data_IF_803163274645
#
_entry.id   IF_803163274645
#
_cell.length_a   1.000
_cell.length_b   1.000
_cell.length_c   1.000
_cell.angle_alpha   90.00
_cell.angle_beta   90.00
_cell.angle_gamma   90.00
#
_symmetry.space_group_name_H-M   'P 1'
#
loop_
_entity.id
_entity.type
_entity.pdbx_description
1 polymer ?
#
# COMPACT_ATOMS: atom_id res chain seq x y z
N UNK A 1 29.42 13.79 -16.86
CA UNK A 1 29.40 12.21 -17.06
C UNK A 1 28.37 11.73 -15.69
N UNK A 2 27.20 11.50 -16.61
CA UNK A 2 26.05 11.09 -16.25
C UNK A 2 25.70 9.54 -15.93
N UNK A 3 25.99 9.11 -14.83
CA UNK A 3 25.90 7.65 -14.07
C UNK A 3 24.41 7.55 -14.55
N UNK A 4 24.17 7.06 -15.35
CA UNK A 4 22.90 6.21 -15.38
C UNK A 4 22.46 5.06 -14.44
N UNK A 5 22.04 5.28 -13.30
CA UNK A 5 21.89 4.13 -12.44
C UNK A 5 20.94 2.74 -13.05
N UNK A 6 21.59 1.73 -13.66
CA UNK A 6 20.58 0.69 -14.21
C UNK A 6 19.96 0.15 -12.94
N UNK A 7 18.41 0.90 -13.31
CA UNK A 7 17.55 0.21 -12.57
C UNK A 7 17.06 -1.52 -12.60
N UNK A 8 17.59 -1.88 -14.09
CA UNK A 8 17.94 -3.32 -14.14
C UNK A 8 18.79 -4.13 -13.55
N UNK A 9 19.28 -3.52 -12.63
CA UNK A 9 20.46 -4.52 -11.91
C UNK A 9 19.68 -4.59 -10.43
N UNK A 10 18.39 -4.06 -9.97
CA UNK A 10 18.19 -3.93 -8.35
C UNK A 10 17.17 -5.11 -8.93
N UNK A 11 16.48 -5.25 -9.87
CA UNK A 11 15.38 -6.18 -10.29
C UNK A 11 15.86 -7.88 -10.69
N UNK A 12 17.07 -7.94 -10.63
CA UNK A 12 18.23 -9.36 -11.18
C UNK A 12 18.49 -9.69 -9.77
N UNK A 13 18.28 -9.09 -8.80
CA UNK A 13 18.86 -9.75 -7.39
C UNK A 13 17.74 -11.28 -7.29
N UNK A 14 17.72 -12.34 -7.66
CA UNK A 14 17.07 -13.95 -7.24
C UNK A 14 16.39 -13.69 -5.67
N UNK A 15 16.67 -13.09 -4.74
CA UNK A 15 16.08 -12.65 -3.80
C UNK A 15 15.18 -11.25 -3.56
N UNK A 16 15.47 -10.21 -4.48
CA UNK A 16 14.53 -9.25 -4.40
C UNK A 16 13.68 -9.57 -5.10
N UNK A 17 13.34 -10.36 -6.03
CA UNK A 17 12.54 -10.81 -7.63
C UNK A 17 11.88 -11.47 -6.96
N UNK A 18 12.24 -12.71 -6.11
CA UNK A 18 11.20 -13.79 -5.45
C UNK A 18 9.90 -12.67 -4.59
N UNK A 19 10.28 -11.50 -4.01
CA UNK A 19 9.23 -10.77 -3.31
C UNK A 19 8.63 -10.04 -4.38
N UNK A 20 8.99 -9.54 -5.55
CA UNK A 20 8.58 -8.95 -6.46
C UNK A 20 7.31 -9.66 -7.39
N UNK A 21 7.88 -11.05 -7.84
CA UNK A 21 7.09 -11.66 -9.29
C UNK A 21 6.79 -12.35 -8.71
N UNK A 22 5.38 -12.46 -8.17
CA UNK A 22 4.17 -12.93 -8.15
C UNK A 22 3.46 -12.16 -9.20
N UNK A 23 3.36 -11.37 -10.05
CA UNK A 23 3.34 -11.23 -11.63
C UNK A 23 3.84 -12.21 -12.54
N UNK A 24 3.78 -13.15 -13.01
CA UNK A 24 3.87 -13.94 -14.49
C UNK A 24 3.36 -12.92 -15.48
N UNK A 25 4.70 -12.03 -15.74
CA UNK A 25 4.58 -11.79 -17.30
C UNK A 25 4.23 -12.40 -18.02
N UNK A 26 3.23 -12.24 -18.92
CA UNK A 26 2.73 -12.84 -20.02
C UNK A 26 1.95 -13.94 -20.59
N UNK A 27 0.39 -13.88 -19.80
CA UNK A 27 -0.28 -14.24 -20.52
C UNK A 27 -1.63 -13.63 -20.12
N UNK A 28 -2.52 -13.95 -20.99
CA UNK A 28 -3.50 -12.76 -20.85
C UNK A 28 -5.19 -13.77 -20.31
N UNK A 29 -4.53 -14.38 -19.39
CA UNK A 29 -6.09 -15.44 -19.05
C UNK A 29 -6.16 -14.15 -17.61
N UNK A 30 -7.18 -14.37 -16.92
CA UNK A 30 -7.51 -13.87 -15.73
C UNK A 30 -6.71 -14.43 -14.80
N UNK A 31 -5.55 -13.78 -14.06
CA UNK A 31 -5.06 -13.87 -12.93
C UNK A 31 -5.77 -14.64 -11.87
N UNK A 32 -5.37 -15.95 -11.55
CA UNK A 32 -6.35 -16.41 -10.01
C UNK A 32 -5.91 -15.95 -8.91
N UNK A 33 -6.33 -15.66 -8.57
CA UNK A 33 -6.80 -14.71 -7.10
C UNK A 33 -6.00 -15.62 -5.90
N UNK A 34 -5.00 -15.24 -5.39
CA UNK A 34 -4.26 -15.59 -4.37
C UNK A 34 -4.95 -15.79 -3.19
N UNK A 35 -5.03 -17.46 -2.91
CA UNK A 35 -5.72 -18.00 -1.58
C UNK A 35 -5.20 -17.51 -0.44
N UNK A 36 -5.88 -16.85 0.59
CA UNK A 36 -5.39 -16.51 1.92
C UNK A 36 -6.37 -17.08 2.87
N UNK A 37 -5.51 -17.29 3.91
CA UNK A 37 -5.90 -17.42 5.34
C UNK A 37 -5.81 -15.95 6.60
N UNK A 38 -6.74 -15.31 6.92
CA UNK A 38 -7.14 -14.46 7.42
C UNK A 38 -7.27 -14.45 8.62
N UNK A 39 -6.02 -13.65 9.58
CA UNK A 39 -5.64 -13.61 10.97
C UNK A 39 -6.16 -11.85 11.58
N UNK A 40 -6.84 -12.31 12.65
CA UNK A 40 -7.43 -11.09 13.62
C UNK A 40 -6.91 -11.08 15.03
N UNK A 41 -6.55 -10.71 15.81
CA UNK A 41 -6.45 -10.30 17.29
C UNK A 41 -7.24 -9.58 17.62
N UNK A 42 -8.14 -9.91 18.51
CA UNK A 42 -8.82 -8.79 19.55
C UNK A 42 -7.99 -8.36 20.68
N UNK A 43 -7.65 -7.48 21.05
CA UNK A 43 -7.11 -6.95 22.66
C UNK A 43 -7.60 -6.50 23.54
N UNK A 44 -9.00 -5.95 22.83
CA UNK A 44 -10.09 -5.25 24.23
C UNK A 44 -10.97 -6.24 24.06
N UNK A 45 -11.83 -6.32 25.06
CA UNK A 45 -12.95 -7.13 25.86
C UNK A 45 -14.19 -6.76 24.88
N UNK A 46 -14.32 -5.39 24.37
CA UNK A 46 -15.33 -5.20 23.19
C UNK A 46 -14.65 -5.31 21.71
N UNK A 47 -14.63 -6.87 21.01
CA UNK A 47 -14.05 -7.31 19.81
C UNK A 47 -14.89 -6.44 18.88
N UNK A 48 -14.14 -5.26 18.08
CA UNK A 48 -14.43 -4.63 17.00
C UNK A 48 -14.23 -5.65 15.97
N UNK A 49 -15.70 -5.37 15.30
CA UNK A 49 -16.22 -6.14 14.02
C UNK A 49 -15.53 -5.70 12.91
N UNK A 50 -15.83 -4.58 13.15
CA UNK A 50 -15.76 -3.31 12.10
C UNK A 50 -14.70 -3.37 11.40
N UNK A 51 -13.58 -3.55 12.17
CA UNK A 51 -12.45 -3.61 12.22
C UNK A 51 -11.44 -4.81 11.35
N UNK A 52 -12.02 -6.29 11.66
CA UNK A 52 -12.12 -7.11 10.78
C UNK A 52 -12.92 -6.82 9.30
N UNK A 53 -14.08 -6.85 9.30
CA UNK A 53 -14.83 -6.41 8.46
C UNK A 53 -13.99 -5.73 6.89
N UNK A 54 -13.91 -4.55 7.80
CA UNK A 54 -12.72 -3.29 6.70
C UNK A 54 -11.13 -4.24 6.35
N UNK A 55 -10.74 -5.47 7.26
CA UNK A 55 -10.29 -5.89 6.53
C UNK A 55 -10.13 -7.10 5.64
N UNK A 56 -11.73 -7.61 5.76
CA UNK A 56 -12.26 -8.62 4.50
C UNK A 56 -11.67 -7.76 3.16
N UNK A 57 -12.72 -6.67 3.18
CA UNK A 57 -12.96 -5.30 2.08
C UNK A 57 -11.18 -5.30 1.54
N UNK A 58 -10.20 -4.90 2.79
CA UNK A 58 -9.30 -4.78 1.89
C UNK A 58 -8.44 -5.90 1.15
N UNK A 59 -8.22 -7.16 2.21
CA UNK A 59 -8.18 -8.42 1.28
C UNK A 59 -9.04 -8.63 -0.31
N UNK A 60 -10.26 -8.35 -0.22
CA UNK A 60 -11.03 -8.06 -1.62
C UNK A 60 -10.20 -7.15 -2.92
N UNK A 61 -10.10 -5.68 -2.23
CA UNK A 61 -9.81 -4.69 -2.70
C UNK A 61 -8.11 -5.24 -3.33
N UNK A 62 -7.49 -5.95 -2.43
CA UNK A 62 -6.11 -6.82 -2.77
C UNK A 62 -6.41 -7.82 -4.24
N UNK A 63 -7.45 -8.06 -4.48
CA UNK A 63 -7.96 -9.23 -5.45
C UNK A 63 -7.09 -10.73 -4.71
N UNK A 64 -7.86 -10.93 -3.53
CA UNK A 64 -7.45 -12.20 -2.82
C UNK A 64 -8.15 -12.52 -2.43
N UNK A 65 -8.72 -14.14 -2.52
CA UNK A 65 -9.97 -15.20 -2.11
C UNK A 65 -9.58 -15.36 -0.73
N UNK A 66 -10.36 -14.94 0.54
CA UNK A 66 -10.07 -15.32 1.39
C UNK A 66 -11.17 -16.70 2.03
N UNK A 67 -10.00 -17.90 1.86
CA UNK A 67 -10.36 -19.10 2.55
C UNK A 67 -11.38 -19.45 3.73
N UNK A 68 -10.36 -18.61 4.59
CA UNK A 68 -10.47 -19.33 5.93
C UNK A 68 -10.27 -17.68 7.02
N UNK A 69 -10.97 -17.63 7.90
CA UNK A 69 -11.17 -16.76 8.97
C UNK A 69 -10.30 -16.82 10.36
N UNK A 70 -9.48 -16.58 10.44
CA UNK A 70 -8.60 -17.37 12.28
C UNK A 70 -9.14 -16.05 13.03
N UNK A 71 -9.37 -16.05 14.03
CA UNK A 71 -9.75 -15.04 15.14
C UNK A 71 -8.98 -15.30 16.22
N UNK A 72 -8.43 -14.33 17.43
CA UNK A 72 -8.12 -14.66 18.55
C UNK A 72 -8.07 -13.59 19.69
N UNK A 73 -8.43 -13.61 21.22
CA UNK A 73 -8.68 -12.49 21.84
C UNK A 73 -7.49 -12.34 22.87
N UNK A 74 -6.43 -11.46 22.88
CA UNK A 74 -5.51 -11.55 23.85
C UNK A 74 -5.49 -9.92 24.49
N UNK A 75 -4.54 -9.98 25.47
CA UNK A 75 -4.57 -9.10 26.51
C UNK A 75 -3.10 -7.62 25.67
N UNK A 76 -2.46 -8.81 25.42
CA UNK A 76 -1.04 -8.19 24.64
C UNK A 76 -0.28 -9.02 23.28
N UNK A 77 0.13 -8.13 22.17
CA UNK A 77 0.71 -9.01 21.66
C UNK A 77 2.32 -9.77 21.67
N UNK A 78 2.26 -10.96 21.39
CA UNK A 78 3.62 -12.12 22.00
C UNK A 78 4.68 -11.51 21.00
N UNK A 79 6.07 -11.75 21.12
CA UNK A 79 6.79 -11.40 20.85
C UNK A 79 7.68 -11.86 19.65
N UNK A 80 7.21 -13.42 19.60
CA UNK A 80 7.80 -14.49 18.64
C UNK A 80 6.94 -14.27 17.51
N UNK A 81 5.51 -14.50 17.46
CA UNK A 81 4.41 -14.67 16.74
C UNK A 81 3.39 -13.72 16.59
N UNK A 82 3.38 -12.88 17.59
CA UNK A 82 2.23 -11.74 17.72
C UNK A 82 1.14 -12.58 18.45
N UNK A 83 0.82 -13.55 18.15
CA UNK A 83 -0.38 -14.46 18.31
C UNK A 83 0.66 -15.23 19.45
N UNK A 84 -0.09 -16.36 20.22
CA UNK A 84 0.10 -17.63 20.78
C UNK A 84 0.94 -18.45 19.81
N UNK A 85 1.71 -19.46 20.12
CA UNK A 85 2.45 -20.42 19.61
C UNK A 85 1.31 -21.34 18.71
N UNK A 86 0.58 -21.84 20.20
CA UNK A 86 -0.58 -22.64 19.75
C UNK A 86 -1.52 -22.18 18.25
N UNK A 87 -1.85 -21.05 18.52
CA UNK A 87 -2.65 -20.34 17.44
C UNK A 87 -1.84 -20.17 16.10
N UNK A 88 -0.23 -20.06 16.25
CA UNK A 88 0.11 -20.02 15.11
C UNK A 88 0.55 -21.38 14.25
N UNK A 89 0.35 -22.52 15.02
CA UNK A 89 0.68 -23.87 14.54
C UNK A 89 -0.72 -24.34 13.66
N UNK A 90 -2.28 -23.60 14.35
CA UNK A 90 -3.25 -23.67 14.09
C UNK A 90 -3.48 -22.82 12.75
N UNK A 91 -2.86 -22.01 12.52
CA UNK A 91 -2.62 -21.34 11.30
C UNK A 91 -2.11 -21.99 10.14
N UNK A 92 -0.80 -22.52 10.53
CA UNK A 92 -0.11 -23.01 9.75
C UNK A 92 -0.63 -24.36 9.33
N UNK A 93 -1.56 -25.41 9.97
CA UNK A 93 -2.46 -26.27 9.93
C UNK A 93 -3.35 -25.77 8.92
N UNK A 94 -4.30 -25.05 8.73
CA UNK A 94 -5.30 -24.55 8.19
C UNK A 94 -4.43 -24.40 6.73
N UNK A 95 -2.97 -23.11 6.66
CA UNK A 95 -2.85 -23.13 5.45
C UNK A 95 -2.38 -24.02 4.66
N UNK A 96 -2.20 -25.15 5.12
CA UNK A 96 -1.53 -26.38 4.59
C UNK A 96 -3.21 -27.56 4.29
N UNK A 97 -3.93 -27.40 4.82
CA UNK A 97 -5.49 -28.13 4.70
C UNK A 97 -5.97 -27.46 3.29
N UNK A 98 -5.75 -25.99 3.29
CA UNK A 98 -6.45 -25.52 2.41
C UNK A 98 -5.37 -25.06 1.31
N UNK A 99 -4.43 -25.32 1.39
CA UNK A 99 -3.95 -24.71 0.09
C UNK A 99 -3.71 -23.00 -0.39
N UNK A 100 -3.11 -22.42 1.05
CA UNK A 100 -2.64 -21.15 0.79
C UNK A 100 -2.23 -20.79 0.73
N UNK A 101 -1.87 -19.35 -0.57
CA UNK A 101 -0.75 -19.01 -0.62
C UNK A 101 -0.30 -18.25 0.10
N UNK A 102 -0.73 -17.47 1.24
CA UNK A 102 -0.65 -16.14 1.68
C UNK A 102 -1.23 -16.31 2.72
N UNK A 103 -0.80 -15.77 4.02
CA UNK A 103 -1.87 -15.35 5.34
C UNK A 103 -1.87 -13.73 5.16
N UNK A 104 -2.90 -13.29 5.94
CA UNK A 104 -2.98 -11.57 5.74
C UNK A 104 -3.17 -11.42 7.68
N UNK A 105 -2.56 -10.73 7.61
CA UNK A 105 -2.90 -10.50 9.22
C UNK A 105 -3.21 -9.30 9.40
N UNK A 106 -4.18 -9.26 10.41
CA UNK A 106 -5.00 -7.51 10.11
C UNK A 106 -4.40 -6.58 11.31
N UNK A 107 -2.90 -6.98 11.36
CA UNK A 107 -2.06 -5.98 12.40
C UNK A 107 -0.75 -5.86 11.86
N UNK A 108 0.12 -4.60 12.59
CA UNK A 108 1.29 -4.40 12.09
C UNK A 108 2.24 -5.39 12.57
N UNK A 109 2.98 -6.29 11.85
CA UNK A 109 3.69 -6.92 12.27
C UNK A 109 5.38 -6.53 12.48
N UNK A 110 6.10 -6.94 13.46
CA UNK A 110 7.34 -6.57 13.25
C UNK A 110 8.17 -7.68 12.59
N UNK A 111 9.24 -7.45 11.83
CA UNK A 111 10.67 -8.23 10.98
C UNK A 111 10.32 -9.40 11.38
N UNK A 112 10.71 -9.49 12.90
CA UNK A 112 10.99 -11.04 13.35
C UNK A 112 9.55 -11.73 13.26
N UNK A 113 8.71 -11.10 14.01
CA UNK A 113 7.27 -11.87 13.98
C UNK A 113 6.86 -12.30 12.36
N UNK A 114 6.74 -11.70 11.52
CA UNK A 114 6.28 -11.69 9.90
C UNK A 114 7.66 -13.31 9.75
N UNK A 115 8.93 -12.93 9.86
CA UNK A 115 9.39 -14.55 9.07
C UNK A 115 9.43 -15.43 10.54
N UNK A 116 8.93 -14.92 11.60
CA UNK A 116 8.67 -16.58 12.30
C UNK A 116 7.48 -17.30 12.18
N UNK A 117 6.42 -16.52 11.66
CA UNK A 117 5.07 -17.05 11.41
C UNK A 117 5.18 -17.48 9.89
N UNK A 118 6.02 -16.90 8.50
CA UNK A 118 6.40 -17.60 7.72
C UNK A 118 7.38 -18.80 8.31
N UNK A 119 8.52 -19.24 8.47
CA UNK A 119 9.33 -20.11 9.14
C UNK A 119 7.66 -21.63 9.05
N UNK A 120 6.94 -21.41 9.99
CA UNK A 120 6.00 -21.89 10.59
C UNK A 120 4.99 -22.71 9.56
N UNK A 121 4.27 -21.18 8.93
CA UNK A 121 3.46 -21.63 7.72
C UNK A 121 4.10 -22.13 6.09
N UNK A 122 5.02 -21.83 6.47
CA UNK A 122 6.05 -22.49 5.03
C UNK A 122 4.90 -21.73 3.94
N UNK A 123 4.30 -20.62 4.07
CA UNK A 123 3.56 -19.52 2.61
C UNK A 123 4.21 -18.08 3.30
N UNK A 124 4.10 -16.71 2.57
CA UNK A 124 4.06 -15.62 2.63
C UNK A 124 2.78 -15.31 3.89
N UNK A 125 3.56 -14.15 4.40
CA UNK A 125 2.81 -13.72 5.75
C UNK A 125 2.75 -11.68 5.36
N UNK A 126 1.44 -11.57 4.94
CA UNK A 126 1.43 -10.15 4.81
C UNK A 126 0.70 -9.41 5.73
N UNK A 127 0.91 -8.65 6.49
CA UNK A 127 0.22 -7.68 7.65
C UNK A 127 -0.70 -6.64 6.91
N UNK A 128 -1.28 -5.91 7.84
CA UNK A 128 -2.09 -4.99 7.47
C UNK A 128 -1.88 -3.87 6.35
N UNK A 129 -0.32 -3.72 6.61
CA UNK A 129 0.56 -2.64 5.89
C UNK A 129 1.31 -3.02 4.52
N UNK A 130 1.39 -4.11 4.59
CA UNK A 130 1.81 -4.82 3.12
C UNK A 130 0.41 -4.70 2.09
N UNK A 131 -0.75 -5.67 2.97
CA UNK A 131 -1.97 -5.43 1.76
C UNK A 131 -2.32 -3.77 1.66
N UNK A 132 -2.26 -2.76 2.05
CA UNK A 132 -2.49 -1.63 1.55
C UNK A 132 -1.43 -1.42 0.30
N UNK A 133 -0.52 -1.45 0.73
CA UNK A 133 0.51 -1.09 -0.27
C UNK A 133 0.45 -1.86 -1.31
N UNK A 134 -0.42 -3.08 -1.52
CA UNK A 134 -0.26 -3.50 -2.81
C UNK A 134 -1.10 -3.08 -3.20
N UNK A 135 -2.72 -2.85 -2.54
CA UNK A 135 -3.85 -1.86 -3.23
C UNK A 135 -3.10 -1.01 -4.22
N UNK A 136 -2.38 -0.21 -3.40
CA UNK A 136 -1.93 0.92 -3.99
C UNK A 136 -0.75 1.10 -5.36
N UNK A 137 -0.33 -0.27 -5.15
CA UNK A 137 0.40 -0.69 -6.11
C UNK A 137 -0.31 -0.94 -7.54
N UNK A 138 -1.45 -1.03 -7.19
CA UNK A 138 -2.23 -1.84 -8.41
C UNK A 138 -3.31 -0.65 -9.04
N UNK A 139 -3.64 0.88 -7.77
CA UNK A 139 -4.53 1.15 -8.54
C UNK A 139 -3.39 2.88 -8.78
N UNK A 140 -2.33 3.09 -8.42
CA UNK A 140 -1.51 4.10 -8.91
C UNK A 140 -1.13 3.77 -10.44
N UNK A 141 -1.70 5.16 -10.99
CA UNK A 141 -1.45 5.44 -12.83
C UNK A 141 -0.84 6.44 -12.88
N UNK A 142 -0.87 7.59 -12.31
CA UNK A 142 0.08 8.47 -12.44
C UNK A 142 1.73 8.23 -12.26
N UNK A 143 2.72 8.97 -13.05
CA UNK A 143 3.64 9.05 -12.77
C UNK A 143 3.92 9.75 -11.04
N UNK A 144 3.40 10.16 -10.61
CA UNK A 144 3.98 10.30 -9.61
C UNK A 144 3.37 9.73 -8.31
N UNK A 145 2.00 9.30 -8.54
CA UNK A 145 1.48 8.20 -7.60
C UNK A 145 1.84 6.69 -7.51
N UNK A 146 2.92 6.42 -9.24
CA UNK A 146 3.75 5.32 -8.75
C UNK A 146 5.05 5.58 -7.98
N UNK A 147 5.62 6.75 -8.29
CA UNK A 147 6.75 7.46 -7.15
C UNK A 147 6.28 7.06 -6.17
N UNK A 148 5.27 7.49 -5.35
CA UNK A 148 5.12 7.69 -3.85
C UNK A 148 4.73 5.87 -3.36
N UNK A 149 4.17 5.31 -4.37
CA UNK A 149 4.15 4.00 -4.14
C UNK A 149 5.45 3.08 -3.87
N UNK A 150 5.91 3.28 -5.07
CA UNK A 150 7.35 2.68 -4.43
C UNK A 150 8.65 2.82 -3.47
N UNK A 151 8.66 4.40 -3.44
CA UNK A 151 8.76 4.77 -2.02
C UNK A 151 8.14 4.14 -0.75
N UNK A 152 7.09 4.11 -0.79
CA UNK A 152 6.67 3.44 0.38
C UNK A 152 6.71 1.54 0.71
N UNK A 153 6.81 1.00 -0.70
CA UNK A 153 6.96 0.05 -0.44
C UNK A 153 8.61 -0.11 -0.30
N UNK A 154 9.48 0.57 -0.83
CA UNK A 154 11.02 0.70 -0.28
C UNK A 154 11.49 0.94 0.87
N UNK A 155 10.39 1.80 1.53
CA UNK A 155 10.73 2.04 3.10
C UNK A 155 10.22 0.63 3.64
N UNK A 156 9.07 0.41 3.55
CA UNK A 156 8.43 -0.82 4.06
C UNK A 156 9.27 -2.01 4.16
N UNK A 157 10.08 -2.39 3.02
CA UNK A 157 10.77 -3.22 2.84
C UNK A 157 12.68 -3.27 3.56
N UNK A 158 12.99 -2.12 3.74
CA UNK A 158 14.43 -1.90 3.94
C UNK A 158 13.75 -2.01 5.54
N UNK A 159 12.96 -1.79 6.34
CA UNK A 159 12.91 -2.04 7.96
C UNK A 159 12.52 -3.52 8.12
N UNK A 160 12.35 -4.44 6.86
CA UNK A 160 12.53 -5.98 7.02
C UNK A 160 13.68 -6.63 6.71
N UNK A 161 14.69 -5.77 5.92
CA UNK A 161 15.68 -6.41 5.46
C UNK A 161 16.96 -6.15 6.79
N UNK A 162 16.49 -5.27 8.06
CA UNK A 162 17.07 -5.74 9.01
C UNK A 162 17.37 -6.35 9.86
N UNK A 163 16.33 -7.90 9.43
CA UNK A 163 16.03 -9.10 10.63
C UNK A 163 16.86 -10.28 9.41
N UNK A 164 17.09 -9.93 8.35
CA UNK A 164 17.80 -11.02 7.60
C UNK A 164 18.98 -11.23 8.11
N UNK A 165 20.04 -10.25 8.20
CA UNK A 165 21.53 -10.39 8.77
C UNK A 165 21.92 -10.99 9.56
N UNK A 166 20.85 -11.64 10.78
CA UNK A 166 21.29 -11.62 11.98
C UNK A 166 21.51 -13.38 11.85
N UNK A 167 20.55 -13.84 10.94
CA UNK A 167 20.40 -15.24 10.78
C UNK A 167 21.32 -15.67 10.06
N UNK A 168 21.71 -15.10 8.85
CA UNK A 168 22.98 -15.52 8.12
C UNK A 168 24.45 -15.60 8.81
N UNK A 169 24.43 -14.57 9.91
CA UNK A 169 25.68 -14.73 10.11
C UNK A 169 26.13 -15.59 11.33
N UNK A 170 25.15 -16.65 11.58
CA UNK A 170 25.17 -17.44 12.59
C UNK A 170 26.05 -18.88 11.82
N UNK A 171 25.91 -19.09 10.68
CA UNK A 171 26.41 -19.81 9.95
C UNK A 171 27.56 -20.12 9.33
N UNK A 172 28.87 -18.74 9.52
CA UNK A 172 29.93 -18.68 9.14
C UNK A 172 31.14 -17.69 9.63
N UNK A 173 31.53 -18.35 10.56
CA UNK A 173 32.37 -16.66 10.90
C UNK A 173 33.10 -16.49 12.64
N UNK A 174 34.16 -16.91 12.65
CA UNK A 174 34.63 -16.45 13.74
C UNK A 174 34.60 -15.12 14.36
N UNK A 175 34.45 -14.78 15.61
CA UNK A 175 34.63 -13.27 15.96
C UNK A 175 35.47 -12.27 15.11
N UNK A 176 35.11 -11.02 15.06
CA UNK A 176 35.29 -9.98 13.50
C UNK A 176 35.62 -10.35 12.36
N UNK A 177 34.74 -11.24 12.25
CA UNK A 177 34.87 -11.20 10.27
C UNK A 177 33.48 -11.32 9.80
N UNK A 178 33.31 -10.06 9.31
CA UNK A 178 31.68 -10.60 8.60
C UNK A 178 31.78 -11.34 7.18
N UNK A 179 30.77 -12.38 7.51
CA UNK A 179 30.56 -13.46 6.46
C UNK A 179 30.12 -12.67 5.30
N UNK A 180 30.03 -13.36 4.63
CA UNK A 180 29.48 -12.89 2.80
C UNK A 180 27.93 -12.65 3.00
N UNK A 181 27.36 -13.25 3.79
CA UNK A 181 25.73 -11.92 3.85
C UNK A 181 25.19 -11.22 4.47
N UNK A 182 26.87 -11.08 5.32
CA UNK A 182 26.40 -9.19 5.78
C UNK A 182 26.67 -8.12 4.79
N UNK A 183 27.81 -8.55 4.01
CA UNK A 183 28.34 -7.67 2.80
C UNK A 183 26.96 -7.57 1.70
N UNK A 184 26.27 -8.64 1.65
CA UNK A 184 25.30 -8.73 0.41
C UNK A 184 23.75 -7.63 1.20
N UNK A 185 23.98 -7.98 2.37
CA UNK A 185 22.85 -6.93 2.70
C UNK A 185 23.27 -5.68 3.03
N UNK A 186 24.98 -5.31 3.21
CA UNK A 186 25.27 -4.27 3.42
C UNK A 186 25.27 -3.66 2.36
N UNK A 187 25.42 -4.24 0.97
CA UNK A 187 25.39 -3.75 -0.42
C UNK A 187 23.88 -3.43 -1.13
N UNK A 188 22.56 -4.33 -0.19
CA UNK A 188 21.52 -4.22 -0.56
C UNK A 188 20.84 -2.95 0.12
N UNK A 189 21.28 -2.51 1.27
CA UNK A 189 20.63 -1.23 1.69
C UNK A 189 21.46 -0.48 1.29
N UNK A 190 22.50 -0.33 0.95
CA UNK A 190 22.94 1.18 0.26
C UNK A 190 22.43 1.35 -1.12
N UNK A 191 21.86 0.35 -1.86
CA UNK A 191 21.25 0.73 -2.90
C UNK A 191 20.25 0.92 -2.60
N UNK A 192 19.04 -0.01 -1.05
CA UNK A 192 17.86 0.58 -1.58
C UNK A 192 18.04 2.16 -0.51
N UNK A 193 18.85 2.65 0.23
CA UNK A 193 18.72 4.35 0.77
C UNK A 193 19.04 5.12 -0.81
N UNK A 194 20.06 4.62 -1.43
CA UNK A 194 20.26 5.58 -2.56
C UNK A 194 19.14 5.49 -3.48
N UNK A 195 18.52 4.36 -3.77
CA UNK A 195 17.31 4.59 -4.40
C UNK A 195 16.01 5.25 -3.75
N UNK A 196 15.76 5.23 -2.38
CA UNK A 196 14.74 6.44 -1.73
C UNK A 196 15.58 7.66 -1.88
N UNK A 197 16.73 7.60 -1.47
CA UNK A 197 17.15 9.17 -1.86
C UNK A 197 16.64 10.28 -3.51
N UNK A 198 16.97 9.06 -4.27
CA UNK A 198 16.63 9.44 -5.67
C UNK A 198 14.95 10.03 -5.86
N UNK A 199 14.19 8.52 -5.67
CA UNK A 199 12.43 8.92 -4.79
C UNK A 199 12.40 10.52 -4.44
N UNK A 200 12.87 10.67 -3.26
CA UNK A 200 12.42 11.85 -2.79
C UNK A 200 12.98 13.08 -3.42
N UNK A 201 14.15 13.17 -4.35
CA UNK A 201 14.50 13.99 -5.23
C UNK A 201 13.45 14.35 -6.37
N UNK A 202 13.49 13.09 -7.06
CA UNK A 202 11.94 13.30 -8.12
C UNK A 202 11.22 14.11 -7.74
N UNK A 203 9.70 13.11 -6.30
CA UNK A 203 8.98 13.55 -5.92
C UNK A 203 8.99 15.50 -5.60
N UNK A 204 10.40 15.33 -5.10
CA UNK A 204 10.47 17.14 -4.57
C UNK A 204 10.30 17.98 -6.25
N UNK A 205 10.92 17.63 -6.99
CA UNK A 205 10.63 17.98 -8.44
C UNK A 205 9.49 18.08 -8.82
N UNK A 206 8.69 17.52 -8.82
CA UNK A 206 7.28 17.05 -9.08
C UNK A 206 6.31 18.32 -8.27
N UNK A 207 6.91 18.44 -6.67
CA UNK A 207 6.18 19.35 -5.73
C UNK A 207 6.60 20.43 -6.21
N UNK A 208 7.64 20.56 -6.62
CA UNK A 208 7.73 22.33 -7.31
C UNK A 208 7.03 23.10 -8.51
N UNK A 209 7.05 21.65 -9.70
CA UNK A 209 6.15 21.98 -10.61
C UNK A 209 4.72 22.45 -10.66
N UNK A 210 4.36 21.31 -9.49
CA UNK A 210 2.93 21.64 -8.90
C UNK A 210 2.21 22.57 -8.51
N UNK A 211 3.17 23.53 -7.72
CA UNK A 211 3.34 24.75 -6.79
C UNK A 211 3.14 25.52 -7.70
N UNK A 212 3.95 25.90 -8.81
CA UNK A 212 4.13 26.87 -9.73
C UNK A 212 2.48 26.90 -10.65
N UNK A 213 2.07 25.68 -10.86
CA UNK A 213 1.13 25.52 -11.31
C UNK A 213 -0.20 25.94 -10.63
N UNK A 214 -0.33 25.44 -9.20
CA UNK A 214 -1.29 26.19 -8.21
C UNK A 214 -1.34 27.56 -8.08
N UNK A 215 -0.34 27.89 -7.66
CA UNK A 215 -0.10 29.48 -7.90
C UNK A 215 -0.90 29.95 -8.99
N UNK A 216 -0.28 29.99 -10.21
CA UNK A 216 -1.59 30.73 -11.39
C UNK A 216 -3.07 30.34 -11.54
N UNK A 217 -3.16 29.16 -10.45
CA UNK A 217 -4.88 28.91 -10.48
C UNK A 217 -5.13 29.59 -9.28
N UNK A 218 -4.45 29.58 -8.47
CA UNK A 218 -5.01 30.86 -7.26
C UNK A 218 -5.18 32.16 -7.41
N UNK A 219 -4.59 32.79 -8.68
CA UNK A 219 -4.78 33.73 -9.19
C UNK A 219 -6.14 33.98 -10.07
N UNK A 220 -6.69 33.15 -10.05
CA UNK A 220 -8.10 32.67 -11.00
C UNK A 220 -9.33 32.90 -10.43
N UNK A 221 -9.26 33.32 -8.95
CA UNK A 221 -10.16 33.13 -7.73
C UNK A 221 -10.98 32.45 -7.86
N UNK A 222 -11.12 31.15 -8.57
CA UNK A 222 -12.13 29.83 -8.65
C UNK A 222 -12.17 29.13 -6.83
N UNK A 223 -13.67 28.91 -7.01
CA UNK A 223 -13.76 28.61 -5.87
C UNK A 223 -13.13 27.11 -5.64
N UNK A 224 -13.02 26.08 -4.84
CA UNK A 224 -12.35 24.79 -4.42
C UNK A 224 -13.30 24.25 -3.67
N UNK A 225 -13.59 22.79 -4.00
CA UNK A 225 -14.47 22.01 -3.21
C UNK A 225 -13.69 20.73 -2.91
N UNK A 226 -13.35 20.15 -2.27
CA UNK A 226 -12.45 18.74 -1.88
C UNK A 226 -13.69 17.75 -1.03
N UNK A 227 -13.66 16.70 -1.78
CA UNK A 227 -14.79 15.56 -0.93
C UNK A 227 -13.40 14.47 0.06
N UNK A 228 -14.01 14.56 1.34
CA UNK A 228 -13.24 14.30 2.01
C UNK A 228 -13.78 12.94 2.99
N UNK A 229 -13.62 11.80 3.67
CA UNK A 229 -13.93 10.96 4.22
C UNK A 229 -13.94 9.69 4.22
N UNK A 230 -14.13 8.59 4.74
CA UNK A 230 -13.25 7.09 4.92
C UNK A 230 -13.38 6.56 3.00
N UNK A 231 -13.06 5.47 3.10
CA UNK A 231 -12.97 4.59 1.87
C UNK A 231 -14.27 4.20 1.69
N UNK A 232 -14.92 4.00 0.39
CA UNK A 232 -16.48 3.40 0.17
C UNK A 232 -17.40 4.33 0.97
N UNK A 233 -16.96 5.12 0.71
CA UNK A 233 -18.77 6.26 1.36
C UNK A 233 -19.35 7.04 0.55
N UNK A 234 -19.15 6.52 -0.82
CA UNK A 234 -19.48 7.13 -1.86
C UNK A 234 -19.48 9.03 -2.26
N UNK A 235 -17.94 9.21 -2.15
CA UNK A 235 -17.02 10.04 -2.39
C UNK A 235 -17.77 10.60 -4.08
N UNK A 236 -16.43 9.52 -4.54
CA UNK A 236 -16.39 9.63 -5.95
C UNK A 236 -17.78 9.25 -6.79
N UNK A 237 -18.87 8.49 -6.34
CA UNK A 237 -19.88 8.53 -6.80
C UNK A 237 -20.72 9.93 -6.71
N UNK A 238 -20.88 10.45 -5.44
CA UNK A 238 -21.06 11.89 -5.29
C UNK A 238 -19.98 12.94 -6.24
N UNK A 239 -19.30 13.18 -6.62
CA UNK A 239 -18.77 13.84 -7.34
C UNK A 239 -19.22 13.30 -8.88
N UNK A 240 -19.40 11.92 -9.51
CA UNK A 240 -19.61 12.08 -10.68
C UNK A 240 -21.17 11.84 -11.02
N UNK A 241 -22.05 11.86 -9.93
CA UNK A 241 -23.08 12.77 -9.88
C UNK A 241 -23.16 14.48 -10.18
N UNK A 242 -22.87 15.08 -9.21
CA UNK A 242 -22.62 16.40 -9.53
C UNK A 242 -22.13 16.73 -10.68
N UNK A 243 -20.79 16.30 -11.40
CA UNK A 243 -19.94 16.33 -12.66
C UNK A 243 -21.08 16.75 -13.69
N UNK A 244 -22.32 15.01 -13.54
CA UNK A 244 -23.29 14.91 -14.83
C UNK A 244 -24.01 16.01 -14.48
N UNK A 245 -24.60 16.44 -13.42
CA UNK A 245 -25.60 17.47 -13.19
C UNK A 245 -25.53 19.07 -13.24
N UNK A 246 -24.17 18.96 -13.37
CA UNK A 246 -23.36 20.90 -13.91
C UNK A 246 -22.83 20.57 -14.83
N UNK A 247 -22.64 19.46 -15.72
CA UNK A 247 -21.75 19.49 -16.66
C UNK A 247 -22.48 19.82 -17.84
N UNK A 248 -22.51 20.76 -18.42
CA UNK A 248 -22.78 21.10 -20.20
C UNK A 248 -22.36 21.04 -21.04
N UNK A 249 -21.31 20.01 -21.42
CA UNK A 249 -20.78 19.95 -22.85
C UNK A 249 -20.54 18.70 -22.67
N UNK A 250 -21.23 17.94 -23.54
CA UNK A 250 -21.54 16.29 -23.74
C UNK A 250 -20.19 16.02 -24.51
N UNK A 251 -18.97 16.92 -25.19
CA UNK A 251 -18.38 16.52 -26.05
C UNK A 251 -17.08 16.12 -25.20
N UNK A 252 -16.69 16.39 -23.77
CA UNK A 252 -15.47 15.90 -23.23
C UNK A 252 -15.58 14.47 -22.55
N UNK A 253 -15.10 13.64 -23.26
CA UNK A 253 -15.46 12.25 -23.18
C UNK A 253 -15.19 11.87 -21.85
N UNK A 254 -16.36 11.04 -21.05
CA UNK A 254 -16.44 10.98 -19.80
C UNK A 254 -15.87 9.59 -19.50
N UNK A 255 -14.04 10.03 -19.03
CA UNK A 255 -13.24 9.18 -18.03
C UNK A 255 -14.19 9.16 -16.87
N UNK A 256 -14.99 7.71 -16.67
CA UNK A 256 -16.00 7.22 -15.51
C UNK A 256 -15.02 6.60 -15.31
N UNK A 257 -14.97 7.61 -13.82
CA UNK A 257 -14.14 6.52 -12.73
C UNK A 257 -14.87 5.64 -12.23
N UNK A 258 -14.49 4.49 -12.66
CA UNK A 258 -15.16 3.66 -12.19
C UNK A 258 -15.51 3.52 -10.44
N UNK A 259 -16.71 3.58 -10.15
CA UNK A 259 -17.70 3.15 -8.77
C UNK A 259 -17.54 2.17 -8.61
N UNK A 260 -16.54 1.21 -8.22
CA UNK A 260 -16.48 -0.07 -7.55
C UNK A 260 -16.60 -0.04 -6.48
N UNK A 261 -17.69 -0.86 -5.96
CA UNK A 261 -17.69 -1.14 -4.52
C UNK A 261 -16.32 -1.92 -3.73
N UNK A 262 -15.54 -1.40 -3.96
CA UNK A 262 -13.88 -1.56 -3.24
C UNK A 262 -13.14 -0.62 -2.91
N UNK A 263 -12.44 -0.87 -1.75
CA UNK A 263 -11.35 0.30 -1.04
C UNK A 263 -10.90 0.95 -1.66
N UNK A 264 -10.55 2.04 -1.66
CA UNK A 264 -9.47 3.09 -2.45
C UNK A 264 -9.54 2.81 -4.13
N UNK A 265 -10.62 2.72 -4.58
CA UNK A 265 -10.84 3.22 -5.54
C UNK A 265 -10.90 3.91 -6.34
N UNK A 266 -10.11 4.88 -5.30
CA UNK A 266 -9.62 6.37 -5.98
C UNK A 266 -8.06 6.57 -4.61
N UNK A 267 -7.21 6.43 -5.59
CA UNK A 267 -5.72 6.94 -5.12
C UNK A 267 -5.30 7.80 -5.31
N UNK A 268 -5.32 8.79 -6.27
CA UNK A 268 -4.99 10.18 -6.98
C UNK A 268 -6.35 10.77 -7.05
N UNK A 269 -5.67 12.34 -6.66
CA UNK A 269 -6.73 13.08 -6.53
C UNK A 269 -7.15 13.54 -8.25
N UNK A 270 -8.81 13.28 -8.30
CA UNK A 270 -8.80 14.04 -9.58
C UNK A 270 -10.29 15.34 -9.44
N UNK A 271 -9.16 16.09 -10.04
CA UNK A 271 -10.24 17.60 -10.21
C UNK A 271 -10.77 17.58 -11.41
N UNK A 272 -12.02 17.80 -11.06
CA UNK A 272 -13.33 18.72 -12.37
C UNK A 272 -13.55 19.55 -11.90
N UNK A 273 -14.05 20.35 -12.77
CA UNK A 273 -14.24 22.04 -12.85
C UNK A 273 -15.93 21.64 -13.21
N UNK A 274 -16.76 22.71 -12.53
CA UNK A 274 -18.18 22.20 -12.74
C UNK A 274 -18.90 23.55 -12.79
N UNK A 275 -19.81 24.00 -13.67
CA UNK A 275 -20.71 25.23 -13.58
C UNK A 275 -21.89 24.98 -12.67
N UNK A 276 -22.26 26.03 -11.81
CA UNK A 276 -23.31 26.26 -11.13
C UNK A 276 -24.68 26.68 -11.83
N UNK A 277 -25.59 26.66 -10.94
CA UNK A 277 -26.81 27.56 -12.04
C UNK A 277 -26.56 28.70 -11.80
N UNK A 278 -25.86 29.09 -11.14
CA UNK A 278 -25.96 30.96 -10.83
C UNK A 278 -24.75 31.50 -11.61
N UNK A 279 -24.24 30.41 -12.73
CA UNK A 279 -23.18 30.97 -13.74
C UNK A 279 -21.89 30.69 -12.54
N UNK A 280 -21.77 30.49 -11.51
CA UNK A 280 -20.37 30.50 -10.46
C UNK A 280 -19.16 28.91 -11.31
N UNK A 281 -18.40 28.89 -11.94
CA UNK A 281 -17.57 27.87 -11.87
C UNK A 281 -16.27 27.54 -10.60
N UNK A 282 -16.42 26.19 -10.20
CA UNK A 282 -16.23 25.18 -9.16
C UNK A 282 -15.31 24.60 -9.57
N UNK A 283 -14.55 24.18 -8.49
CA UNK A 283 -13.22 22.94 -8.68
C UNK A 283 -13.54 22.20 -8.00
N UNK A 284 -14.08 20.71 -8.36
CA UNK A 284 -14.76 19.99 -7.71
C UNK A 284 -13.55 18.91 -7.58
N UNK A 285 -12.69 18.62 -6.39
CA UNK A 285 -11.54 17.42 -5.92
C UNK A 285 -11.88 16.59 -4.97
N UNK A 286 -11.97 14.82 -6.03
CA UNK A 286 -12.33 13.57 -4.94
C UNK A 286 -10.57 13.69 -4.40
N UNK A 287 -11.14 12.70 -3.58
CA UNK A 287 -9.32 13.15 -3.02
C UNK A 287 -9.54 10.57 -2.28
N UNK A 288 -8.18 10.81 -1.89
CA UNK A 288 -7.93 9.24 -1.43
C UNK A 288 -9.13 9.28 0.26
N UNK A 289 -9.66 7.94 0.26
CA UNK A 289 -10.53 7.75 1.37
C UNK A 289 -9.65 7.25 2.80
N UNK A 290 -10.40 7.38 3.59
CA UNK A 290 -9.18 6.97 4.91
C UNK A 290 -9.66 5.99 5.10
N UNK A 291 -8.75 5.17 5.95
CA UNK A 291 -9.28 4.17 6.39
C UNK A 291 -8.80 3.92 7.80
N UNK A 292 -9.49 3.06 8.81
CA UNK A 292 -8.61 2.85 10.01
C UNK A 292 -7.32 2.29 10.64
N UNK A 293 -6.74 2.93 11.38
CA UNK A 293 -5.11 2.34 11.33
C UNK A 293 -4.67 2.80 10.51
N UNK A 294 -4.47 3.31 9.70
CA UNK A 294 -3.51 3.73 8.28
C UNK A 294 -2.27 4.11 9.55
N UNK A 295 -1.31 3.07 8.41
CA UNK A 295 0.32 3.48 9.06
C UNK A 295 0.75 5.18 9.02
N UNK A 296 1.53 5.36 9.80
CA UNK A 296 1.78 6.90 9.53
C UNK A 296 3.01 7.20 8.04
N UNK A 297 3.83 6.16 8.25
CA UNK A 297 4.78 5.95 6.73
C UNK A 297 3.94 6.22 5.44
N UNK A 298 2.42 5.48 5.68
CA UNK A 298 1.98 6.03 4.17
C UNK A 298 1.43 7.05 4.32
N UNK A 299 0.85 7.85 5.54
CA UNK A 299 0.10 8.93 5.31
C UNK A 299 1.51 9.91 4.84
N UNK A 300 2.58 9.61 5.61
CA UNK A 300 3.25 10.80 4.97
C UNK A 300 4.07 10.60 3.42
N UNK A 301 4.06 9.25 2.89
CA UNK A 301 3.99 9.12 1.74
C UNK A 301 2.98 9.65 0.53
N UNK A 302 1.72 9.87 0.82
CA UNK A 302 0.82 9.87 0.12
C UNK A 302 0.51 11.31 0.86
N UNK A 303 1.20 12.57 1.47
CA UNK A 303 1.28 13.93 2.39
C UNK A 303 0.69 14.32 1.23
N UNK A 304 1.35 14.86 -0.40
CA UNK A 304 0.93 15.64 -1.14
C UNK A 304 -0.65 15.43 -2.03
N UNK A 305 -1.15 14.12 -2.07
CA UNK A 305 -2.32 13.78 -2.31
C UNK A 305 -3.49 14.66 -1.16
N UNK A 306 -3.09 14.51 0.10
CA UNK A 306 -3.27 15.22 1.26
C UNK A 306 -3.53 16.65 1.00
N UNK A 307 -2.51 17.02 0.48
CA UNK A 307 -2.47 18.64 0.34
C UNK A 307 -3.58 19.27 -0.31
N UNK A 308 -4.23 18.42 -1.74
CA UNK A 308 -5.10 19.13 -2.05
C UNK A 308 -6.52 19.60 -1.17
N UNK A 309 -6.36 18.83 0.05
CA UNK A 309 -7.52 19.05 1.31
C UNK A 309 -7.19 20.19 1.83
N UNK A 310 -5.78 20.61 2.11
CA UNK A 310 -5.66 21.75 3.06
C UNK A 310 -5.61 22.74 2.27
N UNK A 311 -5.62 23.14 0.63
CA UNK A 311 -5.61 24.06 -0.06
C UNK A 311 -7.10 24.36 -1.30
N UNK A 312 -7.98 23.59 0.01
CA UNK A 312 -9.87 23.65 -1.03
C UNK A 312 -10.13 24.54 -0.30
#
# INVERSE_FOLDING_TARGET
MNDFINLSAVENSPEISTALSSSKTGDNSPSAKDKAVVVHVFFSQNKNIEDLQEFQLLAESANVEILQIITTSRATPQAKYFIGEGKAQEIADAVKALDADVVLVNHQLTPAQTRNLESICQCRVVDRTGVILDIFAQRARSHEGKLQVELAQLKYRSNRLIGFGITMSRLGGGVGTKGPGEKKLEIDRRVIKKTIAYLNNELENIKKVRNTQRSKREDSGMPRVSLVGYTNVGKSTLRNVLVDMYQNDKTLKKEEVLSQDMLFATLETTTRTIELKDKRIVSLTDTVGFIQKLPHDLVESFKSTLEEVIFS
#
